data_IF_829452872146
#
_entry.id   IF_829452872146
#
_cell.length_a   1.000
_cell.length_b   1.000
_cell.length_c   1.000
_cell.angle_alpha   90.00
_cell.angle_beta   90.00
_cell.angle_gamma   90.00
#
_symmetry.space_group_name_H-M   'P 1'
#
loop_
_entity.id
_entity.type
_entity.pdbx_description
1 polymer ?
#
# COMPACT_ATOMS: atom_id res chain seq x y z
N UNK A 1 -16.89 -14.39 4.78
CA UNK A 1 -16.83 -13.16 5.07
C UNK A 1 -18.30 -13.08 4.41
N UNK A 2 -18.98 -11.49 4.34
CA UNK A 2 -20.48 -11.78 3.53
C UNK A 2 -19.45 -11.57 2.10
N UNK A 3 -20.54 -11.34 1.18
CA UNK A 3 -20.52 -11.61 -0.38
C UNK A 3 -21.56 -10.39 -1.26
N UNK A 4 -20.79 -9.69 -2.21
CA UNK A 4 -21.53 -9.50 -2.85
C UNK A 4 -22.32 -9.61 -4.18
N UNK A 5 -23.02 -9.24 -4.93
CA UNK A 5 -24.03 -10.26 -5.86
C UNK A 5 -22.41 -10.25 -7.00
N UNK A 6 -22.02 -9.08 -7.14
CA UNK A 6 -20.54 -9.93 -8.20
C UNK A 6 -19.61 -10.39 -7.67
N UNK A 7 -19.85 -11.20 -6.57
CA UNK A 7 -18.78 -12.38 -5.86
C UNK A 7 -17.84 -11.72 -5.13
N UNK A 8 -17.76 -10.24 -4.89
CA UNK A 8 -16.22 -9.98 -4.00
C UNK A 8 -17.10 -9.67 -2.58
N UNK A 9 -16.18 -9.72 -2.07
CA UNK A 9 -16.00 -8.96 -0.41
C UNK A 9 -17.09 -8.29 0.02
N UNK A 10 -18.35 -7.97 0.80
CA UNK A 10 -18.97 -6.82 1.16
C UNK A 10 -18.24 -6.48 2.31
N UNK A 11 -16.94 -5.31 2.10
CA UNK A 11 -16.14 -5.29 3.44
C UNK A 11 -16.64 -4.29 4.44
N UNK A 12 -17.89 -3.47 3.42
CA UNK A 12 -18.58 -2.84 4.22
C UNK A 12 -19.63 -3.74 5.75
N UNK A 13 -20.26 -4.38 5.40
CA UNK A 13 -21.00 -5.23 5.94
C UNK A 13 -20.27 -6.17 6.63
N UNK A 14 -19.38 -6.69 6.30
CA UNK A 14 -18.02 -7.27 7.26
C UNK A 14 -17.42 -6.37 8.41
N UNK A 15 -16.80 -5.40 8.30
CA UNK A 15 -16.28 -4.13 8.97
C UNK A 15 -17.67 -3.95 9.77
N UNK A 16 -18.77 -3.04 9.74
CA UNK A 16 -19.95 -2.52 10.08
C UNK A 16 -20.82 -3.88 11.35
N UNK A 17 -20.28 -5.16 10.60
CA UNK A 17 -21.33 -5.86 11.22
C UNK A 17 -23.09 -5.63 11.04
N UNK A 18 -22.94 -5.41 9.41
CA UNK A 18 -24.57 -4.85 9.60
C UNK A 18 -25.12 -3.59 9.98
N UNK A 19 -24.04 -3.13 11.09
CA UNK A 19 -24.28 -2.39 11.54
C UNK A 19 -24.32 -0.47 11.51
N UNK A 20 -24.27 -0.60 9.76
CA UNK A 20 -23.75 0.57 9.32
C UNK A 20 -24.54 1.58 9.40
N UNK A 21 -24.06 2.90 10.14
CA UNK A 21 -24.60 4.23 9.66
C UNK A 21 -24.92 5.14 8.14
N UNK A 22 -25.72 5.44 7.84
CA UNK A 22 -26.47 6.26 6.88
C UNK A 22 -25.82 5.78 5.38
N UNK A 23 -26.33 6.43 4.72
CA UNK A 23 -25.81 6.61 3.44
C UNK A 23 -25.48 8.72 3.05
N UNK A 24 -24.25 8.74 2.84
CA UNK A 24 -24.21 10.18 2.38
C UNK A 24 -22.80 10.76 2.32
N UNK A 25 -22.51 12.20 1.46
CA UNK A 25 -21.25 12.61 1.67
C UNK A 25 -20.48 12.51 3.09
N UNK A 26 -19.39 11.98 2.45
CA UNK A 26 -18.39 12.30 3.80
C UNK A 26 -17.65 13.12 3.73
N UNK A 27 -16.88 14.24 4.61
CA UNK A 27 -16.22 15.28 4.48
C UNK A 27 -15.41 15.25 5.53
N UNK A 28 -13.78 14.75 5.52
CA UNK A 28 -12.83 15.07 6.12
C UNK A 28 -12.24 16.57 6.51
N UNK A 29 -12.74 17.09 7.92
CA UNK A 29 -12.48 18.39 8.09
C UNK A 29 -10.99 18.58 8.65
N UNK A 30 -10.21 17.22 9.49
CA UNK A 30 -9.43 17.25 9.93
C UNK A 30 -8.55 16.56 8.86
N UNK A 31 -7.30 16.63 9.01
CA UNK A 31 -5.80 15.76 8.56
C UNK A 31 -5.99 14.70 9.85
N UNK A 32 -5.67 13.37 9.51
CA UNK A 32 -5.08 12.05 10.30
C UNK A 32 -3.93 12.74 11.33
N UNK A 33 -3.17 13.81 11.23
CA UNK A 33 -2.32 14.31 12.25
C UNK A 33 -2.29 15.85 11.72
N UNK A 34 -1.58 16.99 12.47
CA UNK A 34 -1.66 18.51 12.46
C UNK A 34 -0.86 18.17 11.42
N UNK A 35 -1.12 19.86 10.81
CA UNK A 35 0.01 19.56 9.48
C UNK A 35 0.89 20.44 9.75
N UNK A 36 1.23 20.92 11.34
CA UNK A 36 2.65 21.54 11.73
C UNK A 36 3.24 20.45 12.12
N UNK A 37 2.50 19.28 12.23
CA UNK A 37 3.78 17.88 12.84
C UNK A 37 4.15 17.22 11.98
N UNK A 38 3.38 17.26 10.36
CA UNK A 38 4.03 16.44 9.23
C UNK A 38 5.23 16.83 8.47
N UNK A 39 6.43 16.46 8.35
CA UNK A 39 7.41 16.80 7.24
C UNK A 39 6.91 16.58 5.94
N UNK A 40 5.59 15.33 5.09
CA UNK A 40 5.67 14.84 4.03
C UNK A 40 4.82 14.29 4.20
N UNK A 41 3.71 13.87 2.63
CA UNK A 41 2.81 13.20 2.94
C UNK A 41 3.49 12.38 0.94
N UNK A 42 3.44 11.05 1.42
CA UNK A 42 3.72 10.07 0.82
C UNK A 42 2.51 9.78 -0.34
N UNK A 43 1.73 9.61 -1.33
CA UNK A 43 0.57 9.32 -1.88
C UNK A 43 0.62 7.68 -1.63
N UNK A 44 -0.36 7.13 -2.12
CA UNK A 44 -0.65 5.78 -2.79
C UNK A 44 0.33 5.12 -3.51
N UNK A 45 1.49 4.00 -3.91
CA UNK A 45 1.46 3.46 -5.20
C UNK A 45 2.61 3.50 -5.33
N UNK A 46 3.56 3.80 -3.94
CA UNK A 46 5.05 3.59 -3.69
C UNK A 46 5.53 2.05 -3.81
N UNK A 47 6.34 1.20 -4.48
CA UNK A 47 7.31 0.00 -4.19
C UNK A 47 8.11 -0.16 -3.72
N UNK A 48 8.44 -0.75 -2.60
CA UNK A 48 9.19 -0.59 -1.47
C UNK A 48 9.55 -2.15 -0.54
N UNK A 49 10.70 -2.97 -0.73
CA UNK A 49 11.10 -3.95 -0.11
C UNK A 49 9.42 -4.82 -0.24
N UNK A 50 8.78 -5.72 0.71
CA UNK A 50 8.27 -6.45 0.55
C UNK A 50 6.71 -5.59 -0.37
N UNK A 51 6.83 -4.62 0.00
CA UNK A 51 5.57 -4.17 -0.87
C UNK A 51 5.96 -4.29 -2.75
N UNK A 52 5.71 -4.86 -2.98
CA UNK A 52 6.20 -5.40 -4.37
C UNK A 52 5.15 -4.70 -5.36
N UNK A 53 3.74 -5.05 -5.13
CA UNK A 53 2.67 -4.09 -5.78
C UNK A 53 2.48 -3.01 -5.25
N UNK A 54 2.15 -1.82 -5.91
CA UNK A 54 1.99 -0.94 -5.64
C UNK A 54 1.36 -0.43 -4.48
N UNK A 55 1.77 0.60 -3.47
CA UNK A 55 1.19 0.18 -1.73
C UNK A 55 0.03 1.04 -1.94
N UNK A 56 -1.01 0.20 -0.99
CA UNK A 56 -2.23 0.66 -0.87
C UNK A 56 -2.95 1.56 0.11
N UNK A 57 -1.74 2.46 0.98
CA UNK A 57 -1.70 3.16 1.88
C UNK A 57 -1.00 4.25 1.29
N UNK A 58 -1.51 5.49 2.04
CA UNK A 58 -0.58 6.74 2.06
C UNK A 58 0.56 6.96 3.24
N UNK A 59 1.14 7.77 3.18
CA UNK A 59 2.15 7.81 4.70
C UNK A 59 2.26 9.34 5.02
N UNK A 60 1.87 9.42 6.21
CA UNK A 60 2.03 10.69 6.94
C UNK A 60 3.24 10.62 7.70
N UNK A 61 4.60 11.12 7.35
CA UNK A 61 5.56 11.38 8.11
C UNK A 61 5.78 12.24 8.62
N UNK A 62 5.99 12.36 9.74
CA UNK A 62 6.05 13.31 11.35
C UNK A 62 7.75 13.55 11.25
N UNK A 63 7.79 14.95 11.94
CA UNK A 63 8.66 15.47 12.03
C UNK A 63 9.37 14.50 12.93
N UNK A 64 10.50 14.61 12.81
CA UNK A 64 11.59 14.46 13.58
C UNK A 64 11.52 12.54 14.30
N UNK A 65 10.96 12.36 12.73
CA UNK A 65 10.48 10.46 12.75
C UNK A 65 11.90 9.84 13.30
N UNK A 66 12.95 10.56 13.25
CA UNK A 66 14.25 9.50 13.57
C UNK A 66 14.31 9.51 15.28
N UNK A 67 13.62 10.42 15.83
CA UNK A 67 13.68 10.53 17.28
C UNK A 67 12.88 9.74 17.85
N UNK A 68 13.22 8.70 18.01
CA UNK A 68 11.82 7.54 18.88
C UNK A 68 11.08 8.45 20.08
N UNK A 69 11.62 8.88 20.86
CA UNK A 69 10.78 10.21 22.35
C UNK A 69 9.95 10.85 21.52
N UNK A 70 9.77 11.36 20.35
CA UNK A 70 8.83 11.94 19.69
C UNK A 70 7.39 11.39 19.38
N UNK A 71 6.40 11.67 20.01
CA UNK A 71 4.87 11.38 19.81
C UNK A 71 4.11 12.56 19.41
N UNK A 72 3.29 12.15 17.75
CA UNK A 72 2.41 12.58 17.69
C UNK A 72 1.11 12.62 17.81
N UNK A 73 0.17 12.89 17.80
CA UNK A 73 -1.41 12.64 17.99
C UNK A 73 -1.91 12.37 16.64
N UNK A 74 -2.76 11.53 16.35
CA UNK A 74 -3.22 10.42 15.47
C UNK A 74 -4.58 11.23 15.50
N UNK A 75 -5.28 11.70 14.71
CA UNK A 75 -7.14 12.19 15.14
C UNK A 75 -7.71 11.55 13.93
N UNK A 76 -9.02 11.30 14.07
CA UNK A 76 -9.79 10.84 13.37
C UNK A 76 -10.32 12.44 11.95
N UNK A 77 -11.21 12.40 11.17
CA UNK A 77 -10.50 12.96 10.28
C UNK A 77 -12.22 13.68 10.08
N UNK A 78 -13.16 12.51 10.59
CA UNK A 78 -14.53 13.34 10.52
C UNK A 78 -15.43 12.02 11.80
N UNK A 79 -16.78 12.69 12.12
CA UNK A 79 -17.08 11.75 12.74
C UNK A 79 -17.52 10.11 12.15
N UNK A 80 -17.18 9.43 13.07
CA UNK A 80 -17.63 7.99 13.33
C UNK A 80 -17.60 7.41 14.39
N UNK A 81 -17.27 5.77 14.15
CA UNK A 81 -16.91 4.97 14.70
C UNK A 81 -15.94 3.89 14.15
N UNK A 82 -15.15 3.62 15.43
CA UNK A 82 -13.83 3.02 15.02
C UNK A 82 -14.62 1.39 15.08
N UNK A 83 -14.41 0.36 13.76
CA UNK A 83 -15.29 -0.94 14.02
C UNK A 83 -14.30 -2.02 13.71
N UNK A 84 -13.02 -1.48 13.73
CA UNK A 84 -11.82 -2.75 13.74
C UNK A 84 -10.64 -2.29 14.59
N UNK A 85 -10.51 -2.88 15.30
CA UNK A 85 -8.57 -2.88 16.24
C UNK A 85 -8.05 -4.02 15.81
N UNK A 86 -6.77 -3.99 15.58
CA UNK A 86 -5.78 -4.70 15.80
C UNK A 86 -4.42 -4.19 16.75
N UNK A 87 -3.69 -5.32 16.92
CA UNK A 87 -2.46 -4.80 17.86
C UNK A 87 -1.09 -5.89 17.56
N UNK A 88 0.18 -5.70 17.24
CA UNK A 88 0.91 -6.59 16.72
C UNK A 88 2.29 -5.96 17.04
N UNK A 89 3.37 -6.69 17.69
CA UNK A 89 4.40 -5.91 18.07
C UNK A 89 5.34 -6.01 17.15
N UNK A 90 6.18 -5.38 16.43
CA UNK A 90 7.29 -5.37 15.16
C UNK A 90 8.35 -4.98 15.77
N UNK A 91 9.71 -6.39 15.26
CA UNK A 91 10.73 -5.68 15.18
C UNK A 91 11.19 -4.67 14.21
N UNK A 92 12.32 -3.21 14.65
CA UNK A 92 12.63 -2.41 13.23
C UNK A 92 14.05 -2.42 13.88
N UNK A 93 15.00 -2.58 12.81
CA UNK A 93 15.88 -1.98 12.85
C UNK A 93 17.09 -3.31 12.57
N UNK A 94 18.22 -3.09 12.59
CA UNK A 94 19.13 -3.63 12.14
C UNK A 94 19.17 -5.14 13.80
N UNK A 95 19.54 -6.07 12.99
CA UNK A 95 19.93 -7.40 14.26
C UNK A 95 20.92 -6.73 15.53
N UNK A 96 21.85 -5.53 14.75
CA UNK A 96 22.66 -5.02 16.31
C UNK A 96 21.05 -3.73 17.18
N UNK A 97 20.75 -3.64 16.47
CA UNK A 97 20.11 -2.68 17.34
C UNK A 97 18.22 -2.74 16.53
N UNK A 98 18.08 -3.49 17.34
CA UNK A 98 16.71 -3.88 16.77
C UNK A 98 15.64 -3.12 17.78
N UNK A 99 14.86 -2.76 17.42
CA UNK A 99 13.73 -2.15 18.74
C UNK A 99 12.36 -2.70 18.49
N UNK A 100 11.50 -3.07 19.36
CA UNK A 100 10.39 -3.70 19.17
C UNK A 100 9.55 -2.20 19.37
N UNK A 101 8.25 -1.98 18.68
CA UNK A 101 7.31 -1.32 18.53
C UNK A 101 5.95 -1.97 18.69
N UNK A 102 5.26 -1.46 19.48
CA UNK A 102 3.54 -1.24 19.36
C UNK A 102 3.25 -0.79 18.07
N UNK A 103 2.24 -1.73 17.40
CA UNK A 103 1.77 -1.49 15.88
C UNK A 103 -0.04 -1.58 15.92
N UNK A 104 -0.64 -0.47 16.38
CA UNK A 104 -1.85 -0.85 16.46
C UNK A 104 -2.59 -0.46 14.99
N UNK A 105 -3.50 -0.63 14.48
CA UNK A 105 -3.81 -0.59 13.11
C UNK A 105 -5.55 -0.64 13.49
N UNK A 106 -6.30 0.88 13.36
CA UNK A 106 -7.65 1.01 13.30
C UNK A 106 -8.79 1.13 11.48
N UNK A 107 -9.64 0.64 11.97
CA UNK A 107 -10.24 0.87 10.77
C UNK A 107 -11.63 1.94 11.32
N UNK A 108 -12.02 3.12 10.60
CA UNK A 108 -12.87 3.55 11.62
C UNK A 108 -14.30 3.68 10.17
N UNK A 109 -15.39 3.60 10.13
CA UNK A 109 -16.40 3.78 9.55
C UNK A 109 -17.34 5.45 9.58
N UNK A 110 -16.98 5.90 8.73
CA UNK A 110 -17.55 7.58 8.51
C UNK A 110 -18.63 7.22 8.19
N UNK A 111 -19.78 6.39 6.97
CA UNK A 111 -20.65 6.07 6.58
C UNK A 111 -20.68 4.46 6.38
N UNK A 112 -22.19 4.12 5.87
CA UNK A 112 -22.12 2.93 5.73
C UNK A 112 -21.10 2.17 4.43
N UNK A 113 -20.27 3.10 3.68
CA UNK A 113 -19.67 2.79 2.65
C UNK A 113 -18.31 3.89 2.45
N UNK A 114 -18.03 4.43 3.38
CA UNK A 114 -16.85 5.01 3.36
C UNK A 114 -15.98 4.91 4.33
N UNK A 115 -14.82 4.43 4.90
CA UNK A 115 -14.21 4.12 5.48
C UNK A 115 -12.31 4.59 5.63
N UNK A 116 -12.16 4.81 6.72
CA UNK A 116 -10.82 5.27 6.85
C UNK A 116 -9.92 3.93 7.45
N UNK A 117 -8.54 3.88 7.39
CA UNK A 117 -7.37 2.65 7.96
C UNK A 117 -6.64 3.22 7.94
N UNK A 118 -5.81 3.31 9.12
CA UNK A 118 -4.57 3.66 9.84
C UNK A 118 -3.94 2.49 10.12
N UNK A 119 -2.64 2.22 10.18
CA UNK A 119 -1.93 1.67 10.66
C UNK A 119 -0.21 1.81 10.95
N UNK A 120 0.33 1.47 11.79
CA UNK A 120 1.85 1.85 12.90
C UNK A 120 1.20 2.94 13.85
N UNK A 121 0.66 3.12 14.93
CA UNK A 121 -0.20 3.78 15.91
C UNK A 121 0.90 3.23 16.61
N UNK A 122 1.64 4.18 17.48
CA UNK A 122 2.22 3.18 18.50
C UNK A 122 1.58 2.97 20.01
N UNK A 123 0.29 4.24 19.79
CA UNK A 123 -0.09 3.84 21.28
C UNK A 123 -1.59 4.05 21.21
N UNK A 124 -2.95 3.49 21.14
CA UNK A 124 -4.18 4.00 22.07
C UNK A 124 -4.27 5.37 22.53
N UNK A 125 -5.38 6.18 22.27
CA UNK A 125 -5.76 7.00 22.97
C UNK A 125 -6.88 6.56 24.37
N UNK A 126 -6.50 6.89 25.49
CA UNK A 126 -7.66 6.69 26.91
C UNK A 126 -8.55 6.89 26.90
N UNK A 127 -9.37 8.17 25.34
CA UNK A 127 -10.51 8.02 25.35
C UNK A 127 -11.14 6.93 24.39
N UNK A 128 -10.48 5.96 23.55
CA UNK A 128 -10.63 5.05 23.21
C UNK A 128 -11.17 3.48 23.92
N UNK A 129 -9.59 3.27 24.45
CA UNK A 129 -9.76 2.81 25.77
C UNK A 129 -10.04 2.20 26.51
N UNK A 130 -10.62 3.63 27.38
CA UNK A 130 -11.89 3.15 27.81
C UNK A 130 -13.13 2.54 27.66
N UNK A 131 -13.64 2.73 26.31
CA UNK A 131 -14.94 2.39 25.85
C UNK A 131 -14.94 0.84 25.33
N UNK A 132 -14.05 0.52 25.42
CA UNK A 132 -13.70 -1.21 26.05
C UNK A 132 -14.06 -1.76 26.80
N UNK A 133 -14.41 -2.92 26.62
CA UNK A 133 -15.12 -4.01 27.69
C UNK A 133 -12.90 -4.40 28.05
N UNK A 134 -13.46 -4.78 29.25
CA UNK A 134 -11.94 -4.70 30.22
C UNK A 134 -11.37 -5.89 29.96
N UNK A 135 -11.83 -6.86 29.11
CA UNK A 135 -10.87 -8.00 28.77
C UNK A 135 -9.94 -7.62 27.57
N UNK A 136 -10.91 -7.02 26.92
CA UNK A 136 -10.39 -6.49 25.12
C UNK A 136 -9.12 -5.58 25.33
N UNK A 137 -9.79 -4.56 26.67
CA UNK A 137 -8.74 -3.16 26.69
C UNK A 137 -7.26 -4.24 26.82
N UNK A 138 -7.53 -5.11 28.10
CA UNK A 138 -6.20 -5.95 28.93
C UNK A 138 -5.80 -6.65 27.99
N UNK A 139 -6.18 -7.29 26.52
CA UNK A 139 -5.38 -7.64 25.93
C UNK A 139 -4.89 -6.91 24.89
N UNK A 140 -5.31 -5.43 24.37
CA UNK A 140 -4.62 -4.13 23.33
C UNK A 140 -3.41 -3.52 24.07
N UNK A 141 -3.61 -3.99 25.45
CA UNK A 141 -2.86 -3.22 26.66
C UNK A 141 -1.57 -4.01 27.04
N UNK A 142 -1.57 -5.84 26.55
CA UNK A 142 -1.05 -6.79 27.01
C UNK A 142 0.17 -6.74 26.02
N UNK A 143 1.14 -7.74 26.11
CA UNK A 143 2.56 -8.26 25.01
C UNK A 143 2.09 -9.18 24.18
N UNK A 144 0.73 -9.19 24.06
CA UNK A 144 0.17 -10.75 23.20
C UNK A 144 -0.28 -9.36 21.59
N UNK A 145 0.37 -10.18 20.64
CA UNK A 145 -0.45 -9.86 19.10
C UNK A 145 -1.74 -10.19 19.18
N UNK A 146 -2.69 -9.20 18.90
CA UNK A 146 -3.94 -9.49 18.60
C UNK A 146 -4.55 -9.24 17.42
N UNK A 147 -5.17 -10.48 16.41
CA UNK A 147 -5.51 -10.26 15.55
C UNK A 147 -6.43 -9.00 15.89
N UNK A 148 -6.90 -8.72 14.20
CA UNK A 148 -8.18 -7.71 13.88
C UNK A 148 -9.37 -8.35 14.55
N UNK A 149 -9.73 -7.25 15.97
CA UNK A 149 -11.32 -7.73 16.21
C UNK A 149 -11.91 -6.03 16.07
N UNK A 150 -12.99 -7.05 16.18
CA UNK A 150 -14.21 -6.13 15.64
C UNK A 150 -14.75 -5.02 16.79
N UNK A 151 -15.06 -4.26 17.04
CA UNK A 151 -15.57 -3.56 17.96
C UNK A 151 -16.47 -1.99 17.31
N UNK A 152 -17.18 -1.30 18.23
CA UNK A 152 -17.91 -0.18 18.29
C UNK A 152 -17.85 1.04 19.02
N UNK A 153 -16.62 2.11 18.99
CA UNK A 153 -16.61 2.69 19.38
C UNK A 153 -16.63 4.00 18.94
N UNK A 154 -17.74 4.78 18.34
CA UNK A 154 -17.88 6.36 18.49
C UNK A 154 -16.36 7.25 18.86
N UNK A 155 -16.26 7.74 17.92
CA UNK A 155 -14.94 9.04 17.51
C UNK A 155 -15.84 10.17 16.79
N UNK A 156 -15.27 11.26 17.25
CA UNK A 156 -15.41 12.76 16.83
C UNK A 156 -14.31 13.30 15.51
N UNK A 157 -15.14 14.16 14.40
CA UNK A 157 -13.90 15.31 13.83
C UNK A 157 -12.78 15.70 14.78
N UNK A 158 -11.39 15.30 15.03
CA UNK A 158 -10.38 15.91 15.57
C UNK A 158 -10.56 15.11 16.95
N UNK A 159 -10.87 14.08 17.44
CA UNK A 159 -10.68 13.54 18.40
C UNK A 159 -8.86 12.41 17.86
N UNK A 160 -8.27 12.94 19.07
CA UNK A 160 -7.18 12.25 19.65
C UNK A 160 -7.69 10.71 19.21
N UNK A 161 -7.09 9.66 18.58
CA UNK A 161 -7.21 8.46 19.06
C UNK A 161 -6.27 7.72 19.17
N UNK A 162 -4.66 8.39 18.88
CA UNK A 162 -3.89 7.41 19.40
C UNK A 162 -2.88 8.59 18.77
N UNK A 163 -1.39 7.48 18.94
CA UNK A 163 0.09 8.08 18.19
C UNK A 163 0.89 7.53 17.77
N UNK A 164 1.75 8.24 16.97
CA UNK A 164 2.68 8.03 16.44
C UNK A 164 4.35 8.74 16.74
N UNK A 165 5.00 7.82 16.35
CA UNK A 165 6.52 8.19 16.42
C UNK A 165 7.56 7.21 16.40
N UNK A 166 8.47 7.53 15.63
CA UNK A 166 9.96 6.42 15.37
C UNK A 166 9.20 5.99 14.21
N UNK A 167 8.46 6.31 13.28
CA UNK A 167 7.82 6.02 12.11
C UNK A 167 6.81 6.41 11.47
N UNK A 168 6.48 6.29 10.29
CA UNK A 168 5.20 7.09 9.60
C UNK A 168 3.69 6.54 10.13
N UNK A 169 2.69 7.27 9.62
CA UNK A 169 1.45 6.77 9.63
C UNK A 169 0.94 6.67 8.45
N UNK A 170 0.44 5.16 8.55
CA UNK A 170 -0.04 5.01 7.21
C UNK A 170 -1.36 5.31 7.05
N UNK A 171 -2.28 5.20 6.46
CA UNK A 171 -3.41 5.79 6.25
C UNK A 171 -4.38 5.83 4.76
N UNK A 172 -5.61 5.12 4.70
CA UNK A 172 -6.34 4.54 3.57
C UNK A 172 -7.56 5.23 3.76
N UNK A 173 -8.04 5.46 2.52
CA UNK A 173 -9.63 5.70 2.44
C UNK A 173 -10.22 4.67 1.25
N UNK A 174 -10.74 3.77 1.86
CA UNK A 174 -11.95 2.73 1.51
C UNK A 174 -13.06 3.40 1.02
N UNK A 175 -13.69 3.41 -0.48
CA UNK A 175 -15.41 3.34 -0.38
C UNK A 175 -15.84 2.16 -1.35
N UNK A 176 -16.70 1.35 -0.44
CA UNK A 176 -17.06 0.29 -1.38
C UNK A 176 -17.88 0.55 -1.80
N UNK A 177 -18.58 2.01 -2.33
CA UNK A 177 -19.54 1.72 -3.57
C UNK A 177 -18.31 2.23 -5.11
N UNK A 178 -17.31 2.40 -4.89
CA UNK A 178 -15.92 2.49 -6.04
C UNK A 178 -15.00 1.37 -6.40
N UNK A 179 -14.98 0.84 -7.33
CA UNK A 179 -14.20 0.14 -8.06
C UNK A 179 -12.86 0.32 -8.82
N UNK A 180 -12.12 0.32 -8.37
CA UNK A 180 -11.08 0.65 -9.29
C UNK A 180 -10.82 -0.50 -10.40
N UNK A 181 -10.63 0.23 -11.71
CA UNK A 181 -10.49 -0.74 -12.99
C UNK A 181 -9.44 -1.11 -12.94
N UNK A 182 -8.00 -0.91 -12.13
CA UNK A 182 -6.93 -1.51 -12.80
C UNK A 182 -7.00 -2.34 -11.88
N UNK A 183 -7.64 -3.09 -11.46
CA UNK A 183 -7.77 -4.95 -10.54
C UNK A 183 -8.58 -5.46 -11.76
N UNK A 184 -8.17 -6.13 -12.88
CA UNK A 184 -8.73 -6.85 -13.89
C UNK A 184 -9.64 -8.28 -13.04
N UNK A 185 -8.79 -8.51 -12.15
CA UNK A 185 -9.12 -9.98 -11.60
C UNK A 185 -8.96 -10.30 -9.75
N UNK A 186 -9.98 -8.71 -9.10
CA UNK A 186 -10.20 -8.80 -7.80
C UNK A 186 -10.06 -10.29 -6.63
N UNK A 187 -10.56 -11.28 -7.45
CA UNK A 187 -10.58 -11.97 -6.61
C UNK A 187 -9.27 -12.65 -6.54
N UNK A 188 -7.75 -12.40 -6.98
CA UNK A 188 -6.90 -12.48 -6.73
C UNK A 188 -5.81 -12.21 -5.55
N UNK A 189 -7.05 -10.94 -4.93
CA UNK A 189 -6.32 -10.61 -3.76
C UNK A 189 -7.14 -10.84 -2.54
N UNK A 190 -8.18 -11.72 -2.71
CA UNK A 190 -8.15 -12.90 -1.97
C UNK A 190 -8.86 -11.74 -0.47
N UNK A 191 -8.13 -12.15 0.30
CA UNK A 191 -8.43 -11.19 1.89
C UNK A 191 -8.21 -9.96 2.23
N UNK A 192 -7.28 -9.55 1.09
CA UNK A 192 -7.06 -8.06 0.77
C UNK A 192 -7.75 -7.54 -0.80
N UNK A 193 -8.47 -8.01 -0.40
CA UNK A 193 -9.77 -7.29 -2.08
C UNK A 193 -10.58 -6.11 -1.85
N UNK A 194 -10.38 -5.36 -0.25
CA UNK A 194 -11.06 -3.95 0.31
C UNK A 194 -9.93 -3.14 -0.83
N UNK A 195 -8.80 -3.52 -0.95
CA UNK A 195 -7.76 -2.30 -2.18
C UNK A 195 -8.98 -2.14 -3.38
N UNK A 196 -9.59 -3.13 -3.89
CA UNK A 196 -9.86 -2.52 -5.22
C UNK A 196 -11.16 -1.38 -4.56
N UNK A 197 -11.44 -1.31 -3.43
CA UNK A 197 -12.46 -0.10 -3.22
C UNK A 197 -11.48 1.46 -2.61
N UNK A 198 -10.64 1.32 -2.95
CA UNK A 198 -9.02 2.24 -2.62
C UNK A 198 -9.58 3.54 -3.07
N UNK A 199 -9.79 4.73 -2.36
CA UNK A 199 -10.13 5.83 -3.16
C UNK A 199 -9.51 6.90 -2.74
N UNK A 200 -9.00 8.41 -4.03
CA UNK A 200 -8.23 8.72 -3.74
C UNK A 200 -8.68 10.00 -2.53
N UNK A 201 -7.96 10.33 -1.27
CA UNK A 201 -8.21 10.80 0.01
C UNK A 201 -8.45 12.10 -0.20
N UNK A 202 -7.75 12.90 -1.28
CA UNK A 202 -8.23 14.07 -1.48
C UNK A 202 -9.52 14.63 -2.38
N UNK A 203 -10.31 13.72 -2.40
CA UNK A 203 -11.99 13.77 -2.38
C UNK A 203 -12.87 14.06 -1.78
N UNK A 204 -11.83 13.51 -0.31
CA UNK A 204 -12.86 13.19 0.57
C UNK A 204 -12.80 14.58 1.45
N UNK A 205 -11.45 15.15 1.60
CA UNK A 205 -10.86 16.44 2.78
C UNK A 205 -11.53 17.75 2.70
N UNK A 206 -12.20 18.33 3.15
CA UNK A 206 -12.24 19.66 3.08
C UNK A 206 -11.64 20.56 2.49
N UNK A 207 -11.66 22.03 2.04
CA UNK A 207 -10.82 22.47 1.43
C UNK A 207 -9.67 23.10 2.04
N UNK A 208 -9.79 23.48 3.47
CA UNK A 208 -8.60 23.86 4.16
C UNK A 208 -7.86 22.72 4.50
N UNK A 209 -8.50 21.56 4.38
CA UNK A 209 -7.87 20.29 5.03
C UNK A 209 -7.23 19.71 4.03
N UNK A 210 -7.96 19.90 2.84
CA UNK A 210 -7.21 19.77 1.32
C UNK A 210 -6.30 20.59 0.92
N UNK A 211 -5.99 21.46 0.95
CA UNK A 211 -5.10 22.84 0.67
C UNK A 211 -3.38 22.59 1.67
N UNK A 212 -3.82 21.93 3.00
CA UNK A 212 -2.69 22.18 3.60
C UNK A 212 -2.01 20.31 3.36
N UNK A 213 -3.06 19.11 2.88
CA UNK A 213 -2.63 17.94 2.75
C UNK A 213 -1.44 18.29 1.34
N UNK A 214 -2.29 19.20 0.72
CA UNK A 214 -1.55 19.59 -1.03
C UNK A 214 0.13 20.00 -0.94
N UNK A 215 -0.04 21.07 0.34
CA UNK A 215 1.39 21.68 0.89
C UNK A 215 2.16 20.41 1.00
N UNK A 216 2.18 19.25 2.21
CA UNK A 216 2.55 18.67 2.32
C UNK A 216 3.01 17.32 1.18
N UNK A 217 1.74 17.45 0.36
CA UNK A 217 2.19 16.68 -0.68
C UNK A 217 3.35 16.41 -1.93
N UNK A 218 4.51 14.46 -1.72
CA UNK A 218 5.80 15.39 -2.33
C UNK A 218 4.87 15.15 -4.03
N UNK A 219 4.03 14.69 -4.48
CA UNK A 219 3.44 13.85 -5.65
C UNK A 219 3.21 15.17 -6.12
N UNK A 220 3.24 16.05 -7.24
CA UNK A 220 2.64 17.29 -7.63
C UNK A 220 1.88 17.41 -8.92
N UNK A 221 1.67 16.16 -8.85
CA UNK A 221 0.81 15.66 -10.81
C UNK A 221 -0.44 14.80 -10.36
N UNK A 222 -1.60 15.52 -10.61
CA UNK A 222 -2.41 14.48 -10.82
C UNK A 222 -2.63 12.46 -10.99
N UNK A 223 -3.46 11.53 -10.64
CA UNK A 223 -4.15 12.02 -9.19
C UNK A 223 -3.15 11.99 -7.89
N UNK A 224 -3.86 13.33 -6.85
CA UNK A 224 -2.77 13.76 -6.26
C UNK A 224 -2.56 12.56 -4.96
N UNK A 225 -3.33 11.85 -5.04
CA UNK A 225 -3.66 10.60 -3.74
C UNK A 225 -2.65 9.36 -4.20
N UNK A 226 -1.90 9.39 -5.68
CA UNK A 226 -1.05 8.35 -6.12
C UNK A 226 -2.09 7.35 -7.09
N UNK A 227 -1.44 6.06 -7.49
CA UNK A 227 -2.34 4.84 -8.29
C UNK A 227 -1.93 3.60 -7.87
N UNK A 228 -2.59 2.52 -7.67
CA UNK A 228 -2.19 1.35 -7.31
C UNK A 228 -2.94 0.49 -8.28
N UNK A 229 -3.71 0.68 -9.19
CA UNK A 229 -4.23 -0.09 -9.93
C UNK A 229 -4.49 -0.05 -11.48
N UNK A 230 -3.18 -0.69 -12.02
CA UNK A 230 -2.50 -0.55 -13.38
C UNK A 230 -2.70 -1.40 -14.33
N UNK A 231 -3.44 -2.47 -13.76
CA UNK A 231 -3.61 -3.32 -14.79
C UNK A 231 -4.45 -3.08 -16.15
N UNK A 232 -4.07 -3.45 -17.07
CA UNK A 232 -4.57 -3.22 -18.85
C UNK A 232 -4.76 -3.75 -19.21
N UNK A 233 -5.58 -4.86 -19.81
CA UNK A 233 -5.98 -5.75 -20.39
C UNK A 233 -5.22 -6.29 -21.72
N UNK A 234 -4.41 -7.49 -21.77
CA UNK A 234 -3.42 -7.81 -23.19
C UNK A 234 -2.33 -7.01 -22.78
N UNK A 235 -2.17 -6.04 -21.65
CA UNK A 235 -0.74 -5.35 -21.62
C UNK A 235 0.23 -6.07 -20.07
N UNK A 236 1.14 -5.40 -20.62
CA UNK A 236 2.54 -5.78 -19.86
C UNK A 236 2.35 -5.20 -18.33
N UNK A 237 1.56 -3.99 -18.23
CA UNK A 237 1.70 -2.84 -16.90
C UNK A 237 0.38 -3.39 -16.09
N UNK A 238 0.99 -3.22 -14.97
CA UNK A 238 0.11 -3.65 -13.76
C UNK A 238 0.75 -4.88 -12.63
N UNK A 239 -0.35 -5.50 -11.93
CA UNK A 239 0.00 -6.23 -11.10
C UNK A 239 0.21 -7.87 -11.55
N UNK A 240 1.21 -8.46 -11.17
CA UNK A 240 0.91 -10.00 -11.90
C UNK A 240 1.55 -11.00 -10.50
N UNK A 241 0.97 -11.59 -10.67
CA UNK A 241 1.42 -13.19 -9.43
C UNK A 241 1.56 -14.16 -10.14
N UNK A 242 2.52 -14.88 -9.38
CA UNK A 242 3.18 -16.40 -10.25
C UNK A 242 2.06 -17.10 -10.10
N UNK A 243 2.05 -18.02 -10.92
CA UNK A 243 1.17 -18.84 -11.06
C UNK A 243 0.95 -19.61 -9.66
N UNK A 244 -0.48 -19.97 -9.81
CA UNK A 244 -0.33 -21.07 -8.27
C UNK A 244 0.09 -20.71 -6.94
N UNK A 245 0.48 -19.53 -6.77
CA UNK A 245 0.99 -18.63 -5.60
C UNK A 245 -0.24 -18.22 -5.08
N UNK A 246 -1.50 -18.43 -5.12
CA UNK A 246 -2.81 -18.06 -4.66
C UNK A 246 -2.75 -16.47 -4.85
N UNK A 247 -2.13 -15.65 -5.58
CA UNK A 247 -2.53 -14.22 -5.82
C UNK A 247 -1.52 -13.40 -5.14
N UNK A 248 -2.23 -12.52 -4.63
CA UNK A 248 -1.74 -11.17 -3.43
C UNK A 248 -1.20 -11.85 -2.19
N UNK A 249 -2.17 -13.05 -1.52
CA UNK A 249 -2.02 -13.80 -0.26
C UNK A 249 -0.56 -14.31 -0.42
N UNK A 250 -0.33 -14.70 -1.64
CA UNK A 250 1.29 -15.48 -2.02
C UNK A 250 1.68 -17.24 -0.88
N UNK A 251 2.42 -17.03 -0.80
CA UNK A 251 2.94 -18.24 -0.51
C UNK A 251 3.14 -18.02 1.13
N UNK A 252 1.93 -17.76 2.13
CA UNK A 252 2.60 -17.57 3.23
C UNK A 252 3.62 -18.46 4.42
N UNK A 253 3.73 -19.62 3.63
CA UNK A 253 4.76 -20.61 4.22
C UNK A 253 6.37 -20.34 3.57
N UNK A 254 6.28 -19.69 3.12
CA UNK A 254 7.63 -18.98 2.36
C UNK A 254 8.40 -17.72 3.49
N UNK A 255 9.49 -17.84 4.32
CA UNK A 255 10.14 -18.11 4.93
C UNK A 255 10.77 -16.49 4.74
N UNK A 256 11.02 -16.36 3.23
CA UNK A 256 11.41 -15.09 2.73
C UNK A 256 10.39 -13.72 2.87
N UNK A 257 9.14 -14.41 2.80
CA UNK A 257 7.87 -13.70 2.67
C UNK A 257 6.71 -13.85 1.60
N UNK A 258 5.54 -13.99 1.66
CA UNK A 258 4.04 -13.83 0.79
C UNK A 258 4.53 -12.92 -0.65
N UNK A 259 5.32 -11.98 -0.46
CA UNK A 259 5.35 -11.03 -2.27
C UNK A 259 6.54 -11.77 -2.99
N UNK A 260 7.27 -12.72 -2.43
CA UNK A 260 7.78 -13.61 -3.33
C UNK A 260 7.59 -13.73 -4.17
N UNK A 261 6.10 -14.20 -4.93
CA UNK A 261 5.78 -14.32 -6.31
C UNK A 261 5.07 -13.38 -6.42
N UNK A 262 4.97 -12.00 -6.20
CA UNK A 262 4.67 -10.82 -6.92
C UNK A 262 5.63 -10.11 -8.05
N UNK A 263 5.37 -9.72 -8.91
CA UNK A 263 5.53 -8.66 -9.66
C UNK A 263 5.08 -8.34 -10.21
N UNK A 264 5.14 -6.32 -10.39
CA UNK A 264 4.63 -5.24 -11.32
C UNK A 264 5.39 -4.63 -11.78
N UNK A 265 4.90 -3.95 -12.62
CA UNK A 265 5.23 -3.19 -13.82
C UNK A 265 4.19 -2.01 -13.43
N UNK A 266 4.65 -1.16 -13.39
CA UNK A 266 3.85 0.54 -12.87
C UNK A 266 4.23 1.59 -13.10
N UNK A 267 3.89 2.87 -12.89
CA UNK A 267 5.00 4.14 -13.20
C UNK A 267 4.94 4.90 -11.52
N UNK A 268 6.17 5.35 -11.41
CA UNK A 268 6.49 5.57 -10.14
C UNK A 268 5.60 6.64 -9.61
N UNK A 269 5.10 6.35 -8.24
CA UNK A 269 4.17 6.72 -7.05
C UNK A 269 4.22 8.57 -7.10
N UNK A 270 5.85 9.07 -7.12
CA UNK A 270 5.75 10.91 -6.96
C UNK A 270 5.81 11.07 -8.59
N UNK A 271 6.51 10.52 -9.71
CA UNK A 271 6.99 10.99 -10.47
C UNK A 271 6.50 9.91 -11.65
N UNK A 272 4.52 10.03 -12.05
CA UNK A 272 4.52 9.04 -13.23
C UNK A 272 4.99 8.74 -14.62
N UNK A 273 5.89 9.89 -14.84
CA UNK A 273 6.42 9.79 -16.42
C UNK A 273 8.08 8.47 -15.82
N UNK A 274 8.08 7.89 -14.67
CA UNK A 274 9.10 7.34 -14.76
C UNK A 274 8.75 6.03 -14.56
N UNK A 275 9.21 4.88 -15.21
CA UNK A 275 9.04 3.26 -15.36
C UNK A 275 9.45 2.58 -14.51
N UNK A 276 8.30 1.63 -13.54
CA UNK A 276 8.81 0.89 -12.06
C UNK A 276 8.56 -0.60 -12.57
N UNK A 277 9.60 -1.00 -12.51
CA UNK A 277 9.62 -2.58 -12.10
C UNK A 277 10.03 -3.44 -10.75
N UNK A 278 8.66 -3.79 -9.93
CA UNK A 278 9.24 -4.01 -8.86
C UNK A 278 9.20 -5.82 -8.90
N UNK A 279 9.87 -6.63 -8.44
CA UNK A 279 9.97 -8.00 -8.55
C UNK A 279 10.30 -8.52 -6.98
N UNK A 280 9.20 -9.23 -6.54
CA UNK A 280 9.36 -10.54 -5.13
C UNK A 280 10.35 -10.76 -5.42
N UNK A 281 11.47 -11.56 -5.95
CA UNK A 281 12.35 -11.94 -6.27
C UNK A 281 13.56 -11.70 -7.51
N UNK A 282 14.12 -11.31 -6.93
CA UNK A 282 15.10 -10.67 -7.38
C UNK A 282 16.05 -10.90 -6.82
N UNK A 283 17.09 -12.17 -7.15
CA UNK A 283 18.10 -13.08 -6.28
C UNK A 283 18.00 -13.20 -4.87
N UNK A 284 16.61 -13.39 -4.99
CA UNK A 284 16.70 -14.09 -2.96
C UNK A 284 15.61 -12.89 -2.33
N UNK A 285 15.66 -11.73 -3.05
CA UNK A 285 15.14 -10.22 -1.80
C UNK A 285 14.06 -9.63 -2.92
N UNK A 286 12.96 -8.65 -2.60
CA UNK A 286 12.03 -8.13 -3.10
C UNK A 286 12.64 -6.80 -3.05
N UNK A 287 13.08 -6.64 -4.67
CA UNK A 287 13.34 -5.14 -4.94
C UNK A 287 12.55 -4.22 -6.17
N UNK A 288 12.80 -2.48 -5.55
CA UNK A 288 11.92 -2.00 -6.79
C UNK A 288 12.98 -1.43 -7.82
N UNK A 289 12.92 -0.76 -9.29
CA UNK A 289 13.71 -0.30 -10.37
C UNK A 289 12.87 0.56 -10.75
N UNK A 290 13.82 1.55 -11.18
CA UNK A 290 14.04 2.33 -12.65
C UNK A 290 14.21 1.60 -13.62
N UNK A 291 13.79 1.83 -14.77
CA UNK A 291 14.11 1.58 -16.36
C UNK A 291 14.73 2.28 -16.52
N UNK A 292 16.22 1.87 -17.03
CA UNK A 292 17.28 2.80 -18.36
C UNK A 292 16.36 3.26 -19.08
N UNK A 293 16.61 4.51 -19.49
CA UNK A 293 16.40 4.47 -20.90
C UNK A 293 14.93 5.05 -20.79
N UNK A 294 14.38 4.78 -19.39
CA UNK A 294 12.84 4.69 -19.17
C UNK A 294 11.92 4.38 -20.77
N UNK A 295 12.53 3.67 -21.12
CA UNK A 295 11.44 2.50 -22.32
C UNK A 295 11.85 1.01 -22.02
N UNK A 296 10.72 -0.04 -23.38
CA UNK A 296 9.94 0.61 -23.46
C UNK A 296 8.78 0.75 -22.16
N UNK A 297 7.26 1.61 -23.06
CA UNK A 297 6.04 2.07 -22.02
C UNK A 297 5.83 0.32 -21.46
N UNK A 298 5.69 -0.24 -20.56
CA UNK A 298 4.51 -1.42 -20.36
C UNK A 298 3.01 -1.45 -20.19
N UNK A 299 2.47 0.02 -20.53
CA UNK A 299 1.70 0.35 -21.43
C UNK A 299 1.28 0.16 -22.72
N UNK A 300 2.42 0.00 -23.39
CA UNK A 300 2.11 -0.51 -24.46
C UNK A 300 2.79 -1.50 -25.23
N UNK A 301 2.95 -2.58 -24.25
CA UNK A 301 3.48 -4.01 -24.71
C UNK A 301 2.77 -4.80 -24.52
N UNK A 302 2.45 -5.67 -25.31
CA UNK A 302 1.29 -6.57 -25.44
C UNK A 302 1.98 -7.99 -26.37
N UNK A 303 0.87 -9.22 -26.06
CA UNK A 303 1.21 -10.18 -26.82
C UNK A 303 2.08 -9.72 -28.46
N UNK A 304 1.67 -9.10 -29.01
CA UNK A 304 2.19 -9.16 -30.00
C UNK A 304 4.01 -8.82 -30.31
N UNK A 305 3.96 -8.50 -28.91
CA UNK A 305 5.39 -7.28 -28.97
C UNK A 305 6.44 -8.98 -28.63
N UNK A 306 6.00 -10.35 -28.50
CA UNK A 306 7.21 -10.88 -28.08
C UNK A 306 7.74 -10.62 -26.99
N UNK A 307 9.66 -11.14 -26.61
CA UNK A 307 9.81 -10.85 -25.65
C UNK A 307 10.68 -9.35 -25.70
N UNK A 308 10.59 -9.08 -24.38
CA UNK A 308 10.41 -7.64 -23.98
C UNK A 308 12.15 -7.47 -23.16
N UNK A 309 12.94 -6.71 -23.15
CA UNK A 309 14.07 -6.82 -21.76
C UNK A 309 14.02 -5.27 -21.47
N UNK A 310 14.29 -5.47 -20.37
CA UNK A 310 14.58 -4.20 -19.33
C UNK A 310 15.46 -4.26 -18.98
N UNK A 311 16.67 -2.93 -19.00
CA UNK A 311 17.72 -2.73 -17.81
C UNK A 311 17.03 -2.41 -16.74
N UNK A 312 17.14 -2.88 -15.75
CA UNK A 312 17.31 -2.48 -14.40
C UNK A 312 17.90 -1.69 -14.02
N UNK A 313 17.92 -0.51 -13.18
CA UNK A 313 18.70 0.22 -12.55
C UNK A 313 17.99 0.83 -10.93
N UNK A 314 18.85 1.42 -10.36
CA UNK A 314 18.79 1.47 -8.83
C UNK A 314 17.57 2.22 -8.17
N UNK A 315 16.08 2.28 -8.38
CA UNK A 315 15.38 3.12 -7.45
C UNK A 315 15.51 4.09 -6.33
N UNK A 316 15.81 5.19 -6.85
CA UNK A 316 15.67 6.00 -5.05
C UNK A 316 14.83 5.77 -5.16
N UNK A 317 13.81 5.41 -3.55
CA UNK A 317 12.86 5.54 -3.04
C UNK A 317 12.60 6.75 -2.28
N UNK A 318 11.80 7.70 -2.43
CA UNK A 318 11.72 8.67 -2.29
C UNK A 318 11.30 9.07 -0.97
N UNK A 319 12.00 8.96 -0.15
CA UNK A 319 11.48 9.18 1.41
C UNK A 319 12.47 10.34 1.76
N UNK A 320 11.92 11.64 2.27
CA UNK A 320 13.00 12.37 2.63
C UNK A 320 13.46 13.57 1.70
N UNK A 321 12.25 14.13 0.71
CA UNK A 321 12.58 15.25 0.35
C UNK A 321 13.49 15.59 -0.77
N UNK A 322 14.31 14.30 -1.29
CA UNK A 322 15.60 14.34 -2.15
C UNK A 322 14.85 14.67 -3.57
N UNK A 323 15.25 15.59 -4.26
CA UNK A 323 14.88 16.04 -5.98
C UNK A 323 15.54 14.67 -6.14
N UNK A 324 14.94 13.90 -7.24
CA UNK A 324 15.03 13.10 -8.13
C UNK A 324 15.68 13.56 -9.42
N UNK A 325 16.90 14.05 -9.59
CA UNK A 325 18.00 13.90 -10.18
C UNK A 325 18.62 12.86 -11.39
N UNK A 326 17.52 12.96 -12.50
CA UNK A 326 18.09 11.90 -13.36
C UNK A 326 17.73 10.43 -13.27
N UNK A 327 17.72 9.41 -13.84
CA UNK A 327 17.68 8.19 -13.75
C UNK A 327 19.08 7.49 -13.06
N UNK A 328 19.53 6.70 -12.21
CA UNK A 328 20.97 6.56 -12.42
C UNK A 328 21.28 5.63 -13.46
N UNK A 329 22.45 5.56 -13.68
CA UNK A 329 22.87 4.59 -14.99
C UNK A 329 23.98 3.46 -14.80
N UNK A 330 24.06 2.82 -13.12
CA UNK A 330 24.47 1.74 -12.61
C UNK A 330 23.14 0.59 -13.08
N UNK A 331 23.22 -0.44 -13.97
CA UNK A 331 22.56 -1.17 -14.20
C UNK A 331 22.85 -2.22 -13.15
N UNK A 332 21.11 -2.92 -12.51
CA UNK A 332 21.39 -3.71 -11.23
C UNK A 332 21.29 -4.96 -11.68
N UNK A 333 20.90 -5.19 -13.11
CA UNK A 333 20.01 -6.45 -13.34
C UNK A 333 19.18 -6.27 -14.97
N UNK A 334 19.06 -7.26 -15.46
CA UNK A 334 18.09 -7.52 -16.88
C UNK A 334 16.86 -7.98 -16.21
N UNK A 335 15.16 -7.70 -16.78
CA UNK A 335 13.94 -8.30 -16.72
C UNK A 335 13.66 -8.84 -17.95
N UNK A 336 13.28 -10.06 -18.33
CA UNK A 336 12.64 -10.48 -19.71
C UNK A 336 11.39 -10.73 -19.36
N UNK A 337 10.54 -10.14 -20.05
CA UNK A 337 9.11 -10.26 -20.27
C UNK A 337 8.42 -10.54 -21.24
N UNK A 338 7.04 -11.58 -21.36
CA UNK A 338 6.49 -11.68 -22.15
C UNK A 338 5.17 -12.24 -22.25
N UNK A 339 4.23 -10.73 -22.80
CA UNK A 339 2.52 -11.17 -22.54
C UNK A 339 2.24 -12.63 -22.99
N UNK A 340 1.47 -13.15 -22.64
CA UNK A 340 0.77 -14.60 -23.01
C UNK A 340 -0.84 -14.49 -23.15
N UNK A 341 -1.06 -14.94 -23.99
CA UNK A 341 -2.68 -15.17 -23.98
C UNK A 341 -3.21 -15.69 -22.43
N UNK A 342 -4.32 -14.86 -22.23
CA UNK A 342 -5.30 -15.75 -20.94
C UNK A 342 -4.68 -14.80 -20.09
N UNK A 343 -4.30 -13.81 -19.64
CA UNK A 343 -3.64 -12.99 -18.90
C UNK A 343 -2.62 -13.38 -18.05
N UNK A 344 -2.12 -13.96 -18.95
CA UNK A 344 -0.53 -14.64 -18.44
C UNK A 344 0.46 -13.71 -19.00
N UNK A 345 1.72 -14.03 -18.00
CA UNK A 345 3.36 -13.42 -18.28
C UNK A 345 4.54 -14.33 -18.14
N UNK A 346 5.30 -14.57 -19.04
CA UNK A 346 6.40 -15.44 -19.02
C UNK A 346 7.35 -13.91 -18.61
N UNK A 347 8.13 -14.26 -17.49
CA UNK A 347 9.29 -13.39 -16.80
C UNK A 347 10.43 -14.57 -16.39
N UNK A 348 11.45 -13.42 -16.55
CA UNK A 348 12.55 -13.80 -15.67
C UNK A 348 13.26 -12.48 -15.43
N UNK A 349 14.25 -12.47 -14.25
CA UNK A 349 15.19 -11.75 -13.60
C UNK A 349 16.36 -12.08 -13.92
N UNK A 350 17.53 -11.13 -13.64
CA UNK A 350 18.72 -11.51 -14.35
C UNK A 350 19.72 -10.32 -13.34
N UNK A 351 19.76 -11.18 -12.03
CA UNK A 351 20.83 -10.12 -11.40
C UNK A 351 21.76 -9.81 -11.67
N UNK A 352 22.92 -8.73 -11.57
CA UNK A 352 24.15 -8.14 -11.63
C UNK A 352 24.40 -8.43 -13.24
N UNK A 353 23.64 -8.69 -14.31
CA UNK A 353 23.33 -8.96 -15.64
C UNK A 353 23.30 -7.90 -16.33
N UNK A 354 23.86 -7.25 -17.75
CA UNK A 354 23.64 -6.18 -18.81
C UNK A 354 22.73 -6.38 -19.68
N UNK A 355 22.15 -6.06 -20.58
CA UNK A 355 21.24 -6.46 -21.67
C UNK A 355 21.78 -7.19 -22.87
N UNK A 356 23.32 -6.67 -23.01
CA UNK A 356 24.19 -7.81 -23.74
C UNK A 356 24.44 -9.09 -23.04
N UNK A 357 24.41 -9.32 -22.14
CA UNK A 357 24.82 -10.81 -21.47
C UNK A 357 23.39 -11.32 -21.13
N UNK A 358 22.33 -10.98 -21.69
CA UNK A 358 21.53 -11.71 -21.90
C UNK A 358 20.05 -11.74 -22.93
N UNK A 359 20.42 -13.51 -23.91
CA UNK A 359 20.10 -13.34 -24.94
C UNK A 359 18.51 -14.12 -25.28
N UNK A 360 17.84 -14.12 -23.93
CA UNK A 360 17.20 -15.16 -23.92
C UNK A 360 16.44 -15.58 -22.55
N UNK A 361 15.25 -16.18 -22.45
CA UNK A 361 14.74 -16.81 -21.45
C UNK A 361 15.52 -18.13 -21.05
N UNK A 362 15.69 -18.44 -20.05
CA UNK A 362 16.46 -19.85 -19.30
C UNK A 362 14.73 -20.43 -18.81
N UNK A 363 15.61 -21.86 -18.01
CA UNK A 363 14.98 -22.74 -17.69
C UNK A 363 14.25 -22.19 -16.24
N UNK A 364 14.65 -20.88 -15.88
CA UNK A 364 14.53 -20.48 -14.60
C UNK A 364 12.84 -19.27 -14.72
N UNK A 365 12.69 -19.22 -15.66
CA UNK A 365 11.56 -18.54 -16.50
C UNK A 365 10.26 -19.08 -15.64
N UNK A 366 9.70 -18.15 -15.28
CA UNK A 366 8.22 -18.01 -14.30
C UNK A 366 7.19 -17.66 -15.25
N UNK A 367 5.84 -18.58 -14.80
CA UNK A 367 4.89 -17.69 -15.07
C UNK A 367 4.25 -16.91 -14.52
N UNK A 368 3.59 -15.71 -14.57
CA UNK A 368 2.96 -15.25 -13.85
C UNK A 368 0.98 -15.35 -14.47
N UNK A 369 0.39 -14.99 -13.55
CA UNK A 369 -1.35 -14.40 -13.86
C UNK A 369 -1.66 -13.33 -13.36
N UNK A 370 -3.02 -12.11 -13.90
CA UNK A 370 -3.83 -11.86 -13.05
C UNK A 370 -5.06 -12.14 -13.42
#
# INVERSE_FOLDING_TARGET
MPQRADGLTDWAAFWSRGKATGKGPVRFTYLPMRAEDVEMFVPYGMTAGGHVCPIDHAYFYPKNMRDAQVRFDVLAPADGFIVVIGHRTQLTGSTEHQREYDDYALTIEHSGTVFTQYDLLTSLDASVLDRLDAALREQLTGKSMMPQTQVRVAVKAGQVIGKVGGRSLDFGVVNTEKVLPGFLTPSLYGHYSWRVHLADPFEYFAESAKAALLKLNVRKVQPFGGRIDYDVDGRLIGNWFLEGSGGYAGNRNDPRGYWMGHLAFAYHHIDPAKIMVSVGDFGGQPKAFWVRGNEPDPAQIGERDGVVKFELVYASIGGSGQKFEGIPTSVQGVALAQVLPGRKLKFEAFPGKTAAQVSGFTSNAKTYER
#
